data_IF_542103315405
#
_entry.id   IF_542103315405
#
_cell.length_a   1.000
_cell.length_b   1.000
_cell.length_c   1.000
_cell.angle_alpha   90.00
_cell.angle_beta   90.00
_cell.angle_gamma   90.00
#
_symmetry.space_group_name_H-M   'P 1'
#
loop_
_entity.id
_entity.type
_entity.pdbx_description
1 polymer ?
#
# COMPACT_ATOMS: atom_id res chain seq x y z
N UNK A 1 6.01 -0.71 7.85
CA UNK A 1 5.05 -1.75 7.38
C UNK A 1 3.72 -1.25 6.89
N UNK A 2 2.79 -1.63 6.08
CA UNK A 2 1.42 -1.13 5.50
C UNK A 2 0.80 -2.71 5.59
N UNK A 3 -0.40 -3.17 6.78
CA UNK A 3 -1.44 -4.34 6.53
C UNK A 3 -2.62 -3.66 5.60
N UNK A 4 -2.76 -3.73 4.54
CA UNK A 4 -4.03 -3.18 3.83
C UNK A 4 -5.06 -4.49 4.21
N UNK A 5 -6.17 -4.69 3.85
CA UNK A 5 -7.37 -5.47 3.63
C UNK A 5 -6.32 -6.58 2.37
N UNK A 6 -5.99 -6.53 1.62
CA UNK A 6 -5.61 -7.63 0.69
C UNK A 6 -4.22 -7.63 0.56
N UNK A 7 -3.19 -6.67 1.19
CA UNK A 7 -1.96 -6.68 0.64
C UNK A 7 -1.13 -6.05 1.84
N UNK A 8 -0.02 -6.84 1.61
CA UNK A 8 0.71 -6.43 3.01
C UNK A 8 2.45 -5.79 2.30
N UNK A 9 3.08 -4.66 2.80
CA UNK A 9 3.41 -3.66 2.01
C UNK A 9 4.46 -3.63 3.20
N UNK A 10 5.98 -3.69 2.84
CA UNK A 10 7.22 -3.47 3.99
C UNK A 10 8.10 -2.77 3.27
N UNK A 11 8.82 -1.36 3.51
CA UNK A 11 9.66 -0.98 3.12
C UNK A 11 11.22 -0.74 4.32
N UNK A 12 12.33 -1.07 4.77
CA UNK A 12 13.16 -0.78 4.55
C UNK A 12 13.95 0.89 4.29
N UNK A 13 14.54 1.49 5.28
CA UNK A 13 14.75 2.57 4.88
C UNK A 13 16.49 2.90 5.67
N UNK A 14 17.22 3.10 5.44
CA UNK A 14 18.49 3.73 6.27
C UNK A 14 18.22 5.33 6.93
N UNK A 15 19.03 5.59 7.54
CA UNK A 15 18.95 7.20 8.04
C UNK A 15 19.17 8.06 7.26
N UNK A 16 19.82 8.58 6.29
CA UNK A 16 19.80 8.78 4.76
C UNK A 16 18.39 8.69 3.59
N UNK A 17 17.86 7.91 4.71
CA UNK A 17 15.98 7.47 3.85
C UNK A 17 16.01 6.61 2.49
N UNK A 18 17.21 6.13 2.38
CA UNK A 18 17.87 5.77 1.00
C UNK A 18 17.12 3.97 1.21
N UNK A 19 16.19 3.68 0.21
CA UNK A 19 15.26 2.30 0.16
C UNK A 19 16.48 1.65 0.31
N UNK A 20 16.56 0.25 1.40
CA UNK A 20 17.48 -0.94 1.37
C UNK A 20 16.39 -2.13 1.12
N UNK A 21 15.26 -2.36 1.20
CA UNK A 21 14.73 -3.34 1.10
C UNK A 21 12.95 -3.00 0.66
N UNK A 22 12.48 -3.50 -0.27
CA UNK A 22 10.84 -3.19 -0.24
C UNK A 22 10.43 -4.43 -0.81
N UNK A 23 9.03 -5.03 0.09
CA UNK A 23 7.88 -6.32 -0.57
C UNK A 23 6.63 -5.22 -0.40
N UNK A 24 6.15 -6.12 -1.85
CA UNK A 24 4.98 -6.01 -1.85
C UNK A 24 4.14 -7.16 -2.12
N UNK A 25 3.00 -7.44 -1.46
CA UNK A 25 2.84 -9.61 -1.42
C UNK A 25 1.13 -9.04 -1.13
N UNK A 26 0.51 -10.21 -1.70
CA UNK A 26 -0.98 -10.07 -1.17
C UNK A 26 -0.92 -11.63 0.06
N UNK A 27 -1.24 -11.19 1.21
CA UNK A 27 -1.28 -11.54 2.08
C UNK A 27 -2.54 -13.03 2.31
N UNK A 28 -3.78 -13.13 1.15
CA UNK A 28 -4.58 -13.96 1.13
C UNK A 28 -5.04 -14.47 2.82
N UNK A 29 -5.42 -13.15 3.21
CA UNK A 29 -6.19 -13.73 5.05
C UNK A 29 -4.88 -14.38 5.96
N UNK A 30 -3.56 -14.59 5.79
CA UNK A 30 -2.31 -14.94 6.38
C UNK A 30 -1.58 -13.83 6.98
N UNK A 31 -2.03 -12.93 7.71
CA UNK A 31 -1.60 -11.65 8.16
C UNK A 31 -0.23 -11.87 8.79
N UNK A 32 -0.16 -12.83 10.16
CA UNK A 32 0.74 -13.37 10.82
C UNK A 32 1.98 -13.90 10.18
N UNK A 33 1.57 -15.07 9.04
CA UNK A 33 2.69 -15.79 8.22
C UNK A 33 3.12 -14.86 7.69
N UNK A 34 2.25 -13.95 6.70
CA UNK A 34 2.91 -13.14 5.73
C UNK A 34 3.88 -12.40 6.06
N UNK A 35 3.53 -11.54 7.37
CA UNK A 35 4.23 -10.80 8.36
C UNK A 35 5.90 -11.06 8.51
N UNK A 36 6.20 -12.73 9.57
CA UNK A 36 6.84 -13.23 9.26
C UNK A 36 7.82 -13.43 8.14
N UNK A 37 7.16 -13.53 7.12
CA UNK A 37 7.93 -13.77 6.06
C UNK A 37 8.71 -12.74 5.14
N UNK A 38 8.04 -11.87 5.46
CA UNK A 38 8.77 -9.89 5.07
C UNK A 38 9.70 -10.17 5.76
N UNK A 39 9.51 -9.91 7.37
CA UNK A 39 10.13 -9.64 8.02
C UNK A 39 11.81 -10.61 8.20
N UNK A 40 11.41 -11.50 8.24
CA UNK A 40 12.78 -12.25 7.65
C UNK A 40 13.27 -11.89 6.66
N UNK A 41 13.09 -11.84 5.41
CA UNK A 41 13.47 -11.37 4.01
C UNK A 41 14.51 -10.15 4.36
N UNK A 42 13.29 -9.24 4.92
CA UNK A 42 13.68 -7.45 6.14
C UNK A 42 15.31 -7.63 6.82
N UNK A 43 15.14 -8.75 7.46
CA UNK A 43 16.21 -8.30 8.59
C UNK A 43 17.85 -8.77 7.57
N UNK A 44 17.84 -9.64 7.06
CA UNK A 44 19.19 -10.06 6.10
C UNK A 44 19.63 -8.53 5.26
N UNK A 45 18.63 -7.47 5.54
CA UNK A 45 19.22 -6.23 4.85
C UNK A 45 19.68 -5.08 6.52
N UNK A 46 19.20 -5.60 7.60
CA UNK A 46 19.28 -4.83 8.80
C UNK A 46 20.87 -4.71 9.37
N UNK A 47 21.71 -5.92 8.76
CA UNK A 47 23.19 -6.22 9.29
C UNK A 47 23.31 -6.45 10.50
N UNK A 48 22.51 -6.77 11.70
CA UNK A 48 22.48 -6.56 12.98
C UNK A 48 22.39 -5.54 13.74
N UNK A 49 22.00 -4.60 13.28
CA UNK A 49 21.64 -3.13 13.33
C UNK A 49 20.36 -3.16 14.35
N UNK A 50 20.18 -2.45 15.12
CA UNK A 50 18.58 -2.09 15.65
C UNK A 50 17.58 -1.56 14.51
N UNK A 51 16.49 -1.92 14.46
CA UNK A 51 15.79 -1.06 13.32
C UNK A 51 14.33 -0.86 14.47
N UNK A 52 13.73 0.62 13.88
CA UNK A 52 12.57 1.04 14.51
C UNK A 52 11.74 0.55 13.46
N UNK A 53 10.23 0.32 14.06
CA UNK A 53 9.72 -0.05 13.08
C UNK A 53 8.42 0.42 13.66
N UNK A 54 7.48 0.51 12.50
CA UNK A 54 6.06 1.48 12.56
C UNK A 54 5.06 0.87 11.47
N UNK A 55 4.13 0.39 11.97
CA UNK A 55 3.15 0.21 11.22
C UNK A 55 1.72 1.00 10.49
N UNK A 56 0.78 0.54 9.60
CA UNK A 56 -0.16 1.52 8.58
C UNK A 56 -0.91 0.62 8.34
N UNK A 57 -2.07 0.77 7.62
CA UNK A 57 -2.70 0.22 7.28
C UNK A 57 -4.14 -0.74 7.62
N UNK A 58 -5.41 -0.63 7.41
CA UNK A 58 -6.63 -0.96 8.14
C UNK A 58 -6.50 -2.36 8.60
N UNK A 59 -5.74 -3.20 8.41
CA UNK A 59 -5.65 -4.58 9.53
C UNK A 59 -4.17 -4.11 10.22
N UNK A 60 -3.54 -3.14 9.83
CA UNK A 60 -2.47 -3.06 11.28
C UNK A 60 -2.30 -2.65 12.13
N UNK A 61 -3.40 -1.71 12.48
CA UNK A 61 -3.94 -1.23 13.92
C UNK A 61 -4.12 -2.53 14.93
N UNK A 62 -4.73 -3.39 14.52
CA UNK A 62 -4.86 -4.74 16.02
C UNK A 62 -3.31 -5.14 15.81
N UNK A 63 -2.57 -5.28 14.92
CA UNK A 63 -0.91 -5.88 14.99
C UNK A 63 -0.41 -5.43 15.84
N UNK A 64 -0.16 -3.80 15.58
CA UNK A 64 0.63 -2.72 15.80
C UNK A 64 0.05 -2.85 17.54
N UNK A 65 -0.96 -2.46 18.10
CA UNK A 65 -1.48 -2.74 19.38
C UNK A 65 -1.10 -3.76 20.03
N UNK A 66 -1.58 -4.92 19.59
CA UNK A 66 -0.34 -6.43 20.51
C UNK A 66 0.63 -6.43 20.10
N UNK A 67 2.21 -5.59 19.82
CA UNK A 67 3.13 -5.71 19.78
C UNK A 67 3.76 -4.49 19.89
N UNK A 68 2.46 -3.70 20.48
CA UNK A 68 3.15 -1.90 21.55
C UNK A 68 4.05 -1.80 20.36
N UNK A 69 3.84 -1.84 19.16
CA UNK A 69 4.40 -0.97 17.80
C UNK A 69 3.93 0.39 17.12
N UNK A 70 4.42 1.57 16.74
CA UNK A 70 3.88 2.55 16.52
C UNK A 70 2.70 2.71 15.26
N UNK A 71 1.58 2.81 15.28
CA UNK A 71 0.71 3.24 14.30
C UNK A 71 0.68 4.34 13.91
N UNK A 72 0.54 4.58 12.39
CA UNK A 72 0.35 5.65 11.54
C UNK A 72 -0.25 5.50 11.20
N UNK A 73 -1.61 6.06 10.81
CA UNK A 73 -3.30 6.14 9.99
C UNK A 73 -2.43 6.78 8.44
N UNK A 74 -2.65 5.51 7.45
CA UNK A 74 -2.80 5.61 6.25
C UNK A 74 -2.34 6.94 5.78
N UNK A 75 -3.57 7.30 5.68
CA UNK A 75 -3.18 9.10 4.87
C UNK A 75 -2.47 9.88 5.10
N UNK A 76 -1.90 10.28 6.86
CA UNK A 76 -0.60 10.75 6.94
C UNK A 76 0.58 10.27 6.33
N UNK A 77 0.30 8.92 6.50
CA UNK A 77 1.57 7.81 6.19
C UNK A 77 1.91 8.38 4.45
N UNK A 78 1.05 8.61 3.55
CA UNK A 78 0.97 8.73 2.49
C UNK A 78 1.14 10.17 2.04
N UNK A 79 0.53 11.21 2.55
CA UNK A 79 0.77 12.68 3.10
C UNK A 79 2.28 12.74 2.99
N UNK A 80 2.98 12.39 4.08
CA UNK A 80 4.26 12.65 4.31
C UNK A 80 5.12 12.18 3.00
N UNK A 81 4.84 10.69 2.76
CA UNK A 81 5.41 10.13 1.33
C UNK A 81 5.79 10.99 0.20
N UNK A 82 4.54 11.07 -0.17
CA UNK A 82 4.15 12.34 -1.43
C UNK A 82 5.23 13.58 -1.33
N UNK A 83 4.69 13.92 -0.18
CA UNK A 83 6.07 15.46 0.01
C UNK A 83 7.03 15.19 0.02
N UNK A 84 7.78 14.16 0.45
CA UNK A 84 8.94 13.81 0.47
C UNK A 84 9.90 13.77 -1.15
N UNK A 85 8.78 12.40 -1.45
CA UNK A 85 8.94 11.95 -2.92
C UNK A 85 8.95 13.11 -4.18
N UNK A 86 7.48 13.56 -3.92
CA UNK A 86 7.20 14.45 -5.07
C UNK A 86 6.57 15.13 -4.69
N UNK A 87 7.11 16.46 -4.49
CA UNK A 87 6.96 18.00 -3.38
C UNK A 87 5.97 18.74 -4.37
N UNK A 88 4.80 19.43 -4.36
CA UNK A 88 4.51 20.01 -5.49
C UNK A 88 3.21 19.19 -5.91
N UNK A 89 2.94 18.26 -5.40
CA UNK A 89 1.32 17.34 -6.14
C UNK A 89 0.48 17.74 -5.20
N UNK A 90 -0.60 18.27 -5.98
CA UNK A 90 -1.67 18.87 -5.46
C UNK A 90 -2.38 17.96 -4.85
N UNK A 91 -2.98 16.72 -5.64
CA UNK A 91 -4.00 15.69 -5.38
C UNK A 91 -3.15 14.58 -6.14
N UNK A 92 -3.44 13.25 -5.09
CA UNK A 92 -2.69 11.89 -5.28
C UNK A 92 -4.69 11.28 -4.70
N UNK A 93 -4.58 10.21 -6.30
CA UNK A 93 -5.74 9.40 -6.10
C UNK A 93 -5.19 7.70 -5.86
N UNK A 94 -5.44 6.98 -4.70
CA UNK A 94 -5.28 5.78 -4.55
C UNK A 94 -6.24 5.02 -4.87
N UNK A 95 -5.90 3.77 -5.32
CA UNK A 95 -6.80 2.98 -5.55
C UNK A 95 -6.11 1.64 -4.60
N UNK A 96 -6.75 1.49 -3.77
CA UNK A 96 -6.58 0.47 -2.89
C UNK A 96 -7.99 -0.92 -3.16
N UNK A 97 -7.26 -1.83 -1.96
CA UNK A 97 -7.62 -2.99 -3.10
C UNK A 97 -9.41 -3.28 -2.66
N UNK A 98 -10.08 -2.76 -2.03
CA UNK A 98 -11.57 -2.51 -1.35
C UNK A 98 -12.05 -1.16 -1.57
N UNK A 99 -10.98 0.12 -1.49
CA UNK A 99 -11.40 1.39 -1.87
C UNK A 99 -10.64 2.25 -2.93
N UNK A 100 -11.49 3.22 -3.14
CA UNK A 100 -10.73 4.21 -4.17
C UNK A 100 -10.68 5.73 -2.90
N UNK A 101 -9.45 6.43 -2.90
CA UNK A 101 -9.55 7.53 -2.20
C UNK A 101 -8.90 8.81 -3.16
N UNK A 102 -9.10 9.98 -3.05
CA UNK A 102 -8.64 11.20 -3.14
C UNK A 102 -8.10 12.01 -2.32
N UNK A 103 -6.70 12.24 -2.11
CA UNK A 103 -6.38 13.39 -1.21
C UNK A 103 -6.34 14.28 -1.98
N UNK A 104 -6.41 15.58 -1.51
CA UNK A 104 -6.19 16.88 -2.29
C UNK A 104 -5.34 17.38 -0.85
N UNK A 105 -4.09 17.88 -1.50
CA UNK A 105 -2.98 18.48 -0.83
C UNK A 105 -2.55 19.59 -0.19
N UNK A 106 -3.13 20.82 -1.77
CA UNK A 106 -3.12 22.16 -1.53
C UNK A 106 -4.66 22.84 -1.38
N UNK A 107 -4.66 23.82 -0.94
CA UNK A 107 -5.85 24.64 -0.60
C UNK A 107 -6.52 24.17 1.03
N UNK A 108 -5.90 23.54 1.61
CA UNK A 108 -6.26 22.67 2.89
C UNK A 108 -5.94 21.56 2.22
N UNK A 109 -6.04 20.43 3.65
CA UNK A 109 -6.39 19.02 3.20
C UNK A 109 -7.12 18.53 3.22
N UNK A 110 -8.13 17.62 2.56
CA UNK A 110 -9.16 17.48 2.73
C UNK A 110 -8.97 15.73 1.47
N UNK A 111 -9.89 14.78 1.81
CA UNK A 111 -9.76 13.72 2.25
C UNK A 111 -11.46 12.86 1.44
N UNK A 112 -11.46 12.57 -0.32
CA UNK A 112 -12.71 12.03 -0.33
C UNK A 112 -12.20 10.42 -0.50
N UNK A 113 -13.23 9.21 -0.25
CA UNK A 113 -13.44 7.90 -0.39
C UNK A 113 -14.86 7.80 -0.99
N UNK A 114 -14.83 6.57 -1.62
CA UNK A 114 -15.93 5.54 -2.19
C UNK A 114 -16.45 5.68 -1.21
N UNK A 115 -17.93 5.76 -0.89
CA UNK A 115 -18.56 5.34 0.18
C UNK A 115 -19.57 4.05 0.19
N UNK A 116 -19.44 3.18 -0.98
CA UNK A 116 -20.61 1.66 -0.48
C UNK A 116 -19.79 0.35 -2.02
N UNK A 117 -19.22 0.94 -2.86
CA UNK A 117 -18.88 0.46 -4.03
C UNK A 117 -17.38 -0.06 -4.61
N UNK A 118 -17.32 -1.06 -4.56
CA UNK A 118 -15.61 -1.45 -4.71
C UNK A 118 -15.39 -1.04 -6.48
N UNK A 119 -16.52 -0.71 -6.87
CA UNK A 119 -15.92 -0.47 -8.63
C UNK A 119 -14.42 0.99 -8.25
N UNK A 120 -13.91 0.40 -9.36
CA UNK A 120 -12.61 1.44 -9.75
C UNK A 120 -11.88 0.94 -8.58
N UNK A 121 -11.70 -0.24 -8.09
CA UNK A 121 -10.93 -0.54 -6.73
C UNK A 121 -9.94 -1.59 -7.25
N UNK A 122 -9.08 -2.27 -6.66
CA UNK A 122 -8.41 -2.95 -7.20
C UNK A 122 -8.96 -4.84 -6.80
N UNK A 123 -10.07 -4.46 -6.43
CA UNK A 123 -10.95 -5.74 -6.46
C UNK A 123 -11.76 -5.70 -7.70
N UNK A 124 -12.08 -5.04 -8.01
CA UNK A 124 -12.73 -4.36 -9.22
C UNK A 124 -12.06 -5.07 -10.52
N UNK A 125 -10.55 -4.46 -10.41
CA UNK A 125 -9.88 -5.10 -11.47
C UNK A 125 -9.18 -6.68 -11.57
N UNK A 126 -9.52 -7.16 -10.29
CA UNK A 126 -9.22 -8.64 -10.26
C UNK A 126 -10.38 -9.15 -10.80
N UNK A 127 -11.18 -9.07 -10.90
CA UNK A 127 -13.06 -9.45 -11.03
C UNK A 127 -12.96 -9.26 -12.63
N UNK A 128 -12.53 -7.96 -13.01
CA UNK A 128 -12.59 -8.07 -14.90
C UNK A 128 -11.52 -8.89 -15.30
N UNK A 129 -10.14 -9.08 -14.71
CA UNK A 129 -9.18 -9.47 -15.30
C UNK A 129 -9.60 -11.38 -14.85
N UNK A 130 -10.52 -11.67 -14.00
CA UNK A 130 -11.00 -13.54 -13.90
C UNK A 130 -11.64 -13.27 -15.23
N UNK A 131 -12.75 -12.71 -15.26
CA UNK A 131 -13.94 -12.54 -16.47
C UNK A 131 -12.90 -12.70 -17.80
N UNK A 132 -12.20 -12.12 -18.04
CA UNK A 132 -11.34 -12.07 -19.64
C UNK A 132 -10.19 -13.37 -19.32
N UNK A 133 -10.13 -13.69 -18.03
CA UNK A 133 -9.16 -15.25 -18.06
C UNK A 133 -7.92 -14.56 -17.99
N UNK A 134 -7.49 -13.56 -17.45
CA UNK A 134 -6.16 -13.15 -17.57
C UNK A 134 -5.67 -12.23 -16.42
N UNK A 135 -4.30 -12.12 -16.19
CA UNK A 135 -3.71 -11.37 -14.79
C UNK A 135 -4.19 -10.34 -14.95
N UNK A 136 -4.12 -9.37 -13.33
CA UNK A 136 -4.43 -7.93 -13.80
C UNK A 136 -2.80 -7.45 -14.48
N UNK A 137 -1.74 -7.89 -14.72
CA UNK A 137 -0.78 -7.44 -15.42
C UNK A 137 -0.60 -7.72 -17.42
N UNK A 138 -1.47 -8.95 -17.48
CA UNK A 138 -1.53 -9.33 -18.89
C UNK A 138 -2.92 -7.96 -18.72
N UNK A 139 -4.06 -7.67 -18.30
CA UNK A 139 -5.46 -6.59 -18.69
C UNK A 139 -4.74 -5.57 -19.10
N UNK A 140 -3.54 -5.19 -18.31
CA UNK A 140 -2.92 -3.93 -18.36
C UNK A 140 -2.08 -3.55 -19.61
N UNK A 141 -1.51 -5.13 -20.41
CA UNK A 141 -0.49 -4.68 -21.44
C UNK A 141 -1.82 -5.23 -22.61
N UNK A 142 -2.77 -5.63 -22.31
CA UNK A 142 -4.02 -5.31 -23.20
C UNK A 142 -4.33 -3.98 -23.84
N UNK A 143 -4.27 -3.24 -22.23
CA UNK A 143 -5.29 -1.75 -21.97
C UNK A 143 -4.03 -1.00 -23.25
N UNK A 144 -2.99 -1.02 -23.20
CA UNK A 144 -2.15 -0.36 -23.70
C UNK A 144 -2.04 -0.11 -25.42
N UNK A 145 -2.72 -1.62 -26.05
CA UNK A 145 -3.12 -1.68 -27.51
C UNK A 145 -5.01 -1.11 -27.35
N UNK A 146 -5.51 -0.54 -26.84
CA UNK A 146 -6.81 0.10 -27.30
C UNK A 146 -6.75 1.06 -28.28
N UNK A 147 -7.78 0.60 -29.05
CA UNK A 147 -8.33 1.53 -30.69
C UNK A 147 -9.54 2.75 -30.13
N UNK A 148 -10.31 2.43 -28.89
CA UNK A 148 -11.43 3.19 -28.51
C UNK A 148 -11.89 3.57 -27.15
N UNK A 149 -11.77 4.19 -26.72
CA UNK A 149 -11.71 5.03 -25.19
C UNK A 149 -13.36 4.96 -25.08
#
# INVERSE_FOLDING_TARGET
MDIGSTTMKCVLIDENEKLLFSKYIRHQAKIAQTAVEILGEAEKYCRGEKVGVSMSGSAGMGVSEKLDIPFVQEVFAEKIAVNALNPGTDAVIELGGEDAKILFLTGGFEMRMNGTCAGGTGAFIDQMASLMKVTPSEMNELAKSHENT
#
